data_IF_508330826062
#
_entry.id   IF_508330826062
#
_cell.length_a   1.000
_cell.length_b   1.000
_cell.length_c   1.000
_cell.angle_alpha   90.00
_cell.angle_beta   90.00
_cell.angle_gamma   90.00
#
_symmetry.space_group_name_H-M   'P 1'
#
loop_
_entity.id
_entity.type
_entity.pdbx_description
1 polymer ?
#
# COMPACT_ATOMS: atom_id res chain seq x y z
N UNK A 1 10.26 -74.97 -5.04
CA UNK A 1 10.99 -73.39 -5.24
C UNK A 1 9.66 -72.81 -4.81
N UNK A 2 9.80 -71.81 -3.64
CA UNK A 2 8.56 -70.97 -3.12
C UNK A 2 9.25 -69.62 -3.82
N UNK A 3 8.61 -68.78 -5.02
CA UNK A 3 8.89 -67.60 -5.33
C UNK A 3 7.99 -66.74 -4.40
N UNK A 4 8.69 -65.96 -3.50
CA UNK A 4 7.87 -64.80 -3.03
C UNK A 4 8.24 -63.99 -3.82
N UNK A 5 6.27 -63.24 -4.23
CA UNK A 5 6.56 -62.09 -4.67
C UNK A 5 6.64 -60.68 -3.89
N UNK A 6 7.56 -59.99 -3.89
CA UNK A 6 7.42 -58.55 -2.68
C UNK A 6 6.72 -57.24 -4.04
N UNK A 7 5.98 -56.87 -3.22
CA UNK A 7 4.85 -55.69 -3.34
C UNK A 7 5.53 -54.44 -2.99
N UNK A 8 6.31 -53.61 -4.15
CA UNK A 8 6.72 -52.21 -3.69
C UNK A 8 5.79 -51.79 -3.20
N UNK A 9 5.08 -51.27 -2.39
CA UNK A 9 3.83 -50.17 -2.79
C UNK A 9 4.67 -48.84 -3.13
N UNK A 10 4.43 -48.49 -4.04
CA UNK A 10 5.04 -47.11 -4.41
C UNK A 10 3.91 -46.00 -3.69
N UNK A 11 4.20 -45.32 -2.26
CA UNK A 11 3.68 -44.25 -1.93
C UNK A 11 3.70 -42.71 -2.40
N UNK A 12 3.03 -42.68 -3.93
CA UNK A 12 2.95 -40.92 -3.71
C UNK A 12 2.36 -39.68 -2.79
N UNK A 13 3.83 -39.19 -2.57
CA UNK A 13 3.47 -38.54 -1.92
C UNK A 13 2.87 -37.34 -3.18
N UNK A 14 1.86 -36.44 -3.00
CA UNK A 14 0.93 -35.71 -4.03
C UNK A 14 1.46 -34.19 -2.83
N UNK A 15 2.29 -33.43 -3.58
CA UNK A 15 2.53 -32.26 -2.61
C UNK A 15 1.75 -31.03 -3.64
N UNK A 16 0.81 -30.49 -2.85
CA UNK A 16 -0.11 -29.43 -3.39
C UNK A 16 0.76 -28.19 -3.28
N UNK A 17 1.26 -27.67 -4.55
CA UNK A 17 1.62 -26.19 -4.22
C UNK A 17 0.54 -25.49 -4.62
N UNK A 18 0.48 -24.43 -3.60
CA UNK A 18 -1.17 -23.30 -3.71
C UNK A 18 -0.13 -22.43 -4.54
N UNK A 19 -0.97 -22.22 -5.47
CA UNK A 19 -0.99 -20.88 -6.39
C UNK A 19 -0.61 -19.81 -5.82
N UNK A 20 0.07 -18.74 -5.62
CA UNK A 20 0.19 -17.21 -4.84
C UNK A 20 -1.11 -16.18 -5.74
N UNK A 21 -1.46 -15.61 -4.98
CA UNK A 21 -2.55 -14.79 -5.00
C UNK A 21 -1.66 -13.68 -5.49
N UNK A 22 -2.81 -12.71 -6.40
CA UNK A 22 -1.74 -11.29 -6.66
C UNK A 22 -1.62 -10.40 -5.46
N UNK A 23 -2.23 -10.50 -4.12
CA UNK A 23 -2.36 -10.09 -3.24
C UNK A 23 -0.69 -10.61 -2.37
N UNK A 24 -0.11 -11.54 -2.72
CA UNK A 24 0.51 -12.49 -2.06
C UNK A 24 1.71 -11.84 -2.74
N UNK A 25 1.97 -11.81 -3.92
CA UNK A 25 3.01 -11.31 -4.84
C UNK A 25 3.33 -9.72 -4.69
N UNK A 26 2.21 -9.28 -4.60
CA UNK A 26 2.46 -7.47 -4.55
C UNK A 26 3.08 -7.65 -2.98
N UNK A 27 2.21 -7.97 -1.98
CA UNK A 27 2.97 -7.67 -0.59
C UNK A 27 3.98 -7.82 -0.40
N UNK A 28 4.82 -9.49 -1.02
CA UNK A 28 6.37 -9.72 -1.08
C UNK A 28 6.91 -8.31 -1.87
N UNK A 29 6.83 -7.98 -2.57
CA UNK A 29 7.52 -7.14 -3.46
C UNK A 29 7.38 -5.71 -2.43
N UNK A 30 6.39 -5.45 -1.87
CA UNK A 30 5.85 -4.38 -1.10
C UNK A 30 7.26 -4.26 0.01
N UNK A 31 7.40 -5.41 0.72
CA UNK A 31 8.00 -5.70 2.03
C UNK A 31 9.39 -5.49 1.43
N UNK A 32 10.04 -5.80 0.16
CA UNK A 32 11.19 -5.76 -0.09
C UNK A 32 11.82 -4.20 -0.09
N UNK A 33 10.64 -3.32 -0.16
CA UNK A 33 11.50 -1.75 -0.02
C UNK A 33 11.92 -1.39 1.83
N UNK A 34 10.89 -2.19 2.72
CA UNK A 34 11.20 -1.90 3.80
C UNK A 34 12.48 -0.77 4.24
N UNK A 35 12.60 0.09 5.17
CA UNK A 35 13.61 0.75 5.40
C UNK A 35 13.89 1.74 4.41
N UNK A 36 13.49 1.89 3.26
CA UNK A 36 13.71 2.37 1.53
C UNK A 36 12.81 4.05 1.99
N UNK A 37 13.51 4.67 1.54
CA UNK A 37 13.19 6.66 0.75
C UNK A 37 13.09 6.57 -0.67
N UNK A 38 11.96 7.19 -1.25
CA UNK A 38 11.87 7.45 -2.74
C UNK A 38 11.33 8.77 -2.85
N UNK A 39 12.20 9.51 -3.70
CA UNK A 39 11.48 10.73 -4.12
C UNK A 39 10.31 10.33 -4.85
N UNK A 40 8.90 11.24 -4.95
CA UNK A 40 7.85 11.51 -5.42
C UNK A 40 7.93 12.46 -6.51
N UNK A 41 7.33 12.97 -7.61
CA UNK A 41 6.71 13.77 -9.19
C UNK A 41 5.01 13.05 -8.50
N UNK A 42 4.22 14.65 -8.76
CA UNK A 42 2.77 14.58 -9.17
C UNK A 42 3.11 14.37 -11.24
N UNK A 43 2.62 12.78 -10.88
CA UNK A 43 1.66 12.95 -12.39
C UNK A 43 0.53 13.22 -13.02
N UNK A 44 -0.51 13.36 -12.21
CA UNK A 44 -1.75 13.95 -12.27
C UNK A 44 -2.76 14.71 -10.89
N UNK A 45 -3.06 15.96 -11.40
CA UNK A 45 -3.16 16.44 -10.16
C UNK A 45 -4.51 17.21 -10.62
N UNK A 46 -5.69 17.77 -9.82
CA UNK A 46 -6.38 18.81 -9.97
C UNK A 46 -6.00 20.20 -10.30
N UNK A 47 -6.78 20.39 -11.28
CA UNK A 47 -6.30 22.68 -11.68
C UNK A 47 -5.47 22.97 -9.83
N UNK A 48 -5.17 23.64 -10.22
CA UNK A 48 -4.32 24.64 -8.88
C UNK A 48 -4.34 24.04 -7.84
N UNK A 49 -3.55 22.57 -7.87
CA UNK A 49 -2.73 21.77 -6.93
C UNK A 49 -2.21 22.79 -6.11
N UNK A 50 -2.07 22.70 -4.78
CA UNK A 50 -1.10 23.45 -4.11
C UNK A 50 -0.60 22.88 -2.88
N UNK A 51 -1.18 21.74 -2.71
CA UNK A 51 -0.78 21.03 -1.51
C UNK A 51 0.38 19.89 -1.64
N UNK A 52 0.42 19.78 -3.39
CA UNK A 52 1.93 18.89 -3.73
C UNK A 52 2.62 19.46 -4.57
N UNK A 53 1.95 20.49 -6.02
CA UNK A 53 2.67 21.27 -6.59
C UNK A 53 4.02 21.54 -6.36
N UNK A 54 5.28 21.68 -6.30
CA UNK A 54 6.49 22.40 -6.11
C UNK A 54 6.83 22.02 -4.58
N UNK A 55 6.61 21.01 -4.23
CA UNK A 55 7.10 20.50 -2.58
C UNK A 55 7.97 18.64 -3.36
N UNK A 56 8.92 19.00 -2.16
CA UNK A 56 9.53 17.71 -1.86
C UNK A 56 8.70 16.40 -1.76
N UNK A 57 8.55 15.74 -2.35
CA UNK A 57 7.39 14.40 -2.07
C UNK A 57 8.09 13.31 -1.48
N UNK A 58 8.42 12.57 -0.76
CA UNK A 58 8.77 11.59 -0.21
C UNK A 58 8.09 10.63 0.22
N UNK A 59 7.79 9.41 -0.01
CA UNK A 59 7.64 7.96 0.67
C UNK A 59 8.65 7.45 1.54
N UNK A 60 8.57 6.90 2.33
CA UNK A 60 9.44 5.94 3.16
C UNK A 60 8.86 4.87 3.54
N UNK A 61 9.09 3.46 3.52
CA UNK A 61 8.15 2.10 3.87
C UNK A 61 9.18 2.13 5.19
N UNK A 62 8.06 2.25 6.05
CA UNK A 62 9.08 2.73 7.13
C UNK A 62 8.88 0.85 7.99
N UNK A 63 8.08 0.59 8.43
CA UNK A 63 7.95 -0.47 9.19
C UNK A 63 6.82 -1.54 8.61
N UNK A 64 7.63 -2.92 8.67
CA UNK A 64 6.74 -3.49 7.65
C UNK A 64 6.84 -5.30 8.73
N UNK A 65 5.65 -5.33 9.72
CA UNK A 65 5.47 -6.29 9.67
C UNK A 65 4.61 -7.43 9.40
N UNK A 66 4.65 -8.25 9.77
CA UNK A 66 3.85 -9.60 9.10
C UNK A 66 2.56 -9.53 7.91
N UNK A 67 1.52 -8.49 9.18
CA UNK A 67 0.31 -8.02 8.45
C UNK A 67 0.12 -6.78 8.10
N UNK A 68 1.03 -6.01 8.59
CA UNK A 68 1.01 -4.48 8.30
C UNK A 68 2.31 -3.89 8.08
N UNK A 69 2.01 -2.93 6.98
CA UNK A 69 3.14 -2.03 6.25
C UNK A 69 2.74 -0.56 6.30
N UNK A 70 3.49 0.08 6.89
CA UNK A 70 3.24 1.83 7.25
C UNK A 70 4.42 2.33 6.44
N UNK A 71 3.67 3.23 5.74
CA UNK A 71 4.31 3.80 4.55
C UNK A 71 3.86 5.63 4.82
N UNK A 72 5.31 6.39 5.64
CA UNK A 72 5.04 7.26 5.89
C UNK A 72 5.33 8.26 4.45
N UNK A 73 4.37 9.45 4.47
CA UNK A 73 4.41 9.94 3.19
C UNK A 73 4.49 11.52 3.69
N UNK A 74 5.45 12.12 2.87
CA UNK A 74 6.17 13.49 3.48
C UNK A 74 5.89 14.84 2.26
N UNK A 75 5.48 15.35 2.70
CA UNK A 75 5.36 16.79 1.71
C UNK A 75 6.21 18.49 2.54
N UNK A 76 7.06 18.23 1.79
CA UNK A 76 7.88 19.44 2.60
C UNK A 76 8.25 18.77 3.82
N UNK A 77 7.69 19.98 4.44
CA UNK A 77 8.33 19.62 6.61
C UNK A 77 6.94 19.04 6.80
N UNK A 78 6.06 18.69 6.23
CA UNK A 78 4.48 18.23 6.71
C UNK A 78 4.73 16.63 6.80
N UNK A 79 5.30 16.16 7.76
CA UNK A 79 4.70 14.44 8.18
C UNK A 79 3.47 14.39 9.14
N UNK A 80 2.52 14.37 8.64
CA UNK A 80 1.52 14.22 9.10
C UNK A 80 0.79 12.80 8.58
N UNK A 81 0.95 12.52 7.48
CA UNK A 81 0.54 11.39 6.61
C UNK A 81 1.08 10.33 6.89
N UNK A 82 0.54 8.65 6.58
CA UNK A 82 1.65 7.80 6.62
C UNK A 82 -0.10 6.73 6.00
N UNK A 83 0.49 5.93 5.15
CA UNK A 83 -0.44 5.13 4.24
C UNK A 83 -0.09 3.90 5.21
N UNK A 84 -1.13 3.43 5.87
CA UNK A 84 -1.48 1.73 6.90
C UNK A 84 -1.97 0.59 5.87
N UNK A 85 -1.07 0.00 5.00
CA UNK A 85 -1.41 -1.17 5.03
C UNK A 85 -1.20 -2.38 5.65
N UNK A 86 -2.68 -3.10 5.57
CA UNK A 86 -2.98 -4.60 6.43
C UNK A 86 -3.54 -5.79 5.43
N UNK A 87 -2.89 -6.70 5.89
CA UNK A 87 -3.49 -7.62 5.11
C UNK A 87 -4.93 -8.03 6.12
N UNK A 88 -5.87 -8.98 5.42
CA UNK A 88 -6.83 -9.26 5.41
C UNK A 88 -7.38 -10.68 5.04
N UNK A 89 -6.92 -11.58 5.17
CA UNK A 89 -6.93 -12.89 4.26
C UNK A 89 -6.05 -12.79 3.27
N UNK A 90 -6.86 -12.98 1.91
CA UNK A 90 -6.23 -12.62 0.45
C UNK A 90 -6.76 -10.65 0.03
N UNK A 91 -7.00 -10.05 1.22
CA UNK A 91 -6.93 -8.94 0.33
C UNK A 91 -6.14 -8.02 1.74
N UNK A 92 -6.24 -6.77 1.09
CA UNK A 92 -5.39 -5.62 1.78
C UNK A 92 -6.35 -4.54 2.08
N UNK A 93 -6.27 -4.08 3.19
CA UNK A 93 -6.79 -2.99 4.20
C UNK A 93 -5.56 -1.61 3.78
N UNK A 94 -5.81 -0.26 2.99
CA UNK A 94 -5.37 0.62 2.98
C UNK A 94 -6.42 1.67 4.03
N UNK A 95 -5.63 2.17 4.94
CA UNK A 95 -6.11 3.20 5.75
C UNK A 95 -4.91 4.42 5.62
N UNK A 96 -5.34 5.75 5.58
CA UNK A 96 -4.90 7.06 5.93
C UNK A 96 -4.45 7.49 6.95
N UNK A 97 -3.20 7.06 7.98
CA UNK A 97 -3.49 7.52 9.67
C UNK A 97 -2.41 9.32 9.49
N UNK A 98 -3.32 10.00 9.68
CA UNK A 98 -3.13 11.70 9.61
C UNK A 98 -3.30 11.96 11.39
N UNK A 99 -2.02 12.55 11.46
CA UNK A 99 -1.91 12.90 13.05
C UNK A 99 -1.53 14.96 12.60
N UNK A 100 -1.80 15.61 14.16
CA UNK A 100 -0.78 16.78 13.91
C UNK A 100 0.26 16.51 14.68
N UNK A 101 1.18 17.95 14.37
CA UNK A 101 2.79 18.11 15.23
C UNK A 101 2.64 17.43 16.31
N UNK A 102 2.16 17.51 17.07
CA UNK A 102 2.20 16.86 18.46
C UNK A 102 1.72 15.31 18.60
N UNK A 103 1.56 14.78 17.14
CA UNK A 103 1.18 13.31 17.30
C UNK A 103 -0.19 13.20 17.53
N UNK A 104 -0.93 13.47 18.26
CA UNK A 104 -2.62 13.39 18.57
C UNK A 104 -3.34 12.77 16.62
N UNK A 105 -4.19 11.67 16.69
CA UNK A 105 -4.71 11.89 15.40
C UNK A 105 -5.31 12.90 15.20
N UNK A 106 -5.40 13.31 14.03
CA UNK A 106 -6.38 14.11 13.67
C UNK A 106 -7.50 13.69 13.60
N UNK A 107 -8.54 14.68 13.45
CA UNK A 107 -10.30 14.07 13.63
C UNK A 107 -10.57 13.17 12.43
N UNK A 108 -10.38 14.05 10.95
CA UNK A 108 -10.16 12.82 9.96
C UNK A 108 -9.01 12.04 10.04
N UNK A 109 -9.14 10.96 10.48
CA UNK A 109 -7.64 9.86 10.09
C UNK A 109 -8.71 8.85 10.03
N UNK A 110 -7.59 8.22 9.49
CA UNK A 110 -8.00 6.17 9.29
C UNK A 110 -9.33 5.93 8.36
N UNK A 111 -9.34 6.91 8.04
CA UNK A 111 -10.60 6.65 6.19
C UNK A 111 -9.72 5.67 4.95
N UNK A 112 -10.07 5.21 4.21
CA UNK A 112 -9.64 4.12 3.28
C UNK A 112 -10.70 3.42 2.64
N UNK A 113 -10.22 2.09 2.87
CA UNK A 113 -10.64 1.01 2.13
C UNK A 113 -10.06 -0.63 1.60
N UNK A 114 -11.00 -1.51 1.74
CA UNK A 114 -10.62 -2.74 1.55
C UNK A 114 -10.70 -3.59 0.57
N UNK A 115 -9.44 -4.37 -0.44
CA UNK A 115 -9.53 -4.41 -1.46
C UNK A 115 -10.44 -4.95 -1.92
N UNK A 116 -11.06 -5.15 -2.95
CA UNK A 116 -12.17 -5.81 -3.56
C UNK A 116 -11.98 -6.98 -3.97
N UNK A 117 -10.80 -7.21 -4.38
CA UNK A 117 -9.93 -9.09 -4.66
C UNK A 117 -9.06 -8.58 -4.57
N UNK A 118 -8.04 -9.66 -4.96
CA UNK A 118 -7.02 -10.16 -4.53
C UNK A 118 -5.67 -9.47 -5.08
N UNK A 119 -6.29 -8.58 -6.29
CA UNK A 119 -5.52 -7.41 -6.92
C UNK A 119 -4.57 -8.30 -8.39
N UNK A 120 -3.33 -7.98 -8.62
CA UNK A 120 -2.60 -8.55 -9.30
C UNK A 120 -1.22 -8.10 -8.63
N UNK A 121 -0.36 -9.15 -8.81
CA UNK A 121 1.18 -8.74 -8.08
C UNK A 121 1.82 -7.12 -8.21
N UNK A 122 1.44 -5.79 -9.32
CA UNK A 122 1.27 -5.17 -9.12
C UNK A 122 0.34 -3.97 -8.86
N UNK A 123 -0.85 -4.51 -8.73
CA UNK A 123 -1.94 -3.60 -8.41
C UNK A 123 -3.25 -4.26 -7.30
N UNK A 124 -3.38 -2.79 -6.86
CA UNK A 124 -4.32 -3.09 -5.50
C UNK A 124 -4.92 -1.91 -5.20
N UNK A 125 -6.16 -2.27 -5.45
CA UNK A 125 -7.32 -1.39 -5.42
C UNK A 125 -8.35 -1.44 -4.59
N UNK A 126 -8.47 0.26 -4.15
CA UNK A 126 -9.47 0.17 -2.26
C UNK A 126 -10.39 1.70 -3.01
N UNK A 127 -11.79 1.17 -3.10
CA UNK A 127 -12.94 1.37 -3.07
C UNK A 127 -13.25 2.18 -1.25
N UNK A 128 -13.89 3.28 -1.34
CA UNK A 128 -13.57 3.84 0.08
C UNK A 128 -14.90 2.64 1.04
N UNK A 129 -14.50 2.47 2.26
CA UNK A 129 -15.12 1.52 2.82
C UNK A 129 -16.28 1.94 3.96
N UNK A 130 -17.43 1.66 4.29
CA UNK A 130 -18.35 2.25 5.63
C UNK A 130 -17.71 3.42 6.33
N UNK A 131 -16.97 2.97 6.96
CA UNK A 131 -16.17 3.70 8.08
C UNK A 131 -16.08 5.36 7.13
N UNK A 132 -15.07 5.15 5.86
CA UNK A 132 -14.57 6.64 5.18
C UNK A 132 -16.04 7.29 4.94
N UNK A 133 -17.28 5.85 4.41
CA UNK A 133 -18.39 6.84 4.22
C UNK A 133 -18.99 7.92 5.31
N UNK A 134 -18.61 7.16 6.87
CA UNK A 134 -19.56 7.27 7.74
C UNK A 134 -18.81 9.21 8.43
N UNK A 135 -17.15 8.32 8.23
CA UNK A 135 -16.48 9.74 8.61
C UNK A 135 -16.50 11.25 7.46
N UNK A 136 -15.92 10.90 6.16
CA UNK A 136 -16.04 11.73 5.41
C UNK A 136 -17.31 11.34 4.10
N UNK A 137 -18.21 11.56 4.46
CA UNK A 137 -19.14 11.44 3.24
C UNK A 137 -19.32 11.91 2.06
N UNK A 138 -17.86 12.94 1.22
CA UNK A 138 -17.97 13.22 0.44
C UNK A 138 -16.25 12.68 -0.16
N UNK A 139 -16.46 11.45 0.48
CA UNK A 139 -15.50 10.35 -0.04
C UNK A 139 -16.16 9.40 -0.44
N UNK A 140 -17.70 8.77 -0.23
CA UNK A 140 -18.02 8.06 -0.79
C UNK A 140 -17.80 7.37 -1.86
N UNK A 141 -17.19 8.12 -2.88
CA UNK A 141 -16.68 7.81 -4.20
C UNK A 141 -15.52 7.47 -4.33
N UNK A 142 -15.04 7.46 -3.46
CA UNK A 142 -13.22 7.83 -3.65
C UNK A 142 -13.15 6.14 -4.62
N UNK A 143 -12.12 6.28 -4.85
CA UNK A 143 -11.62 4.72 -5.44
C UNK A 143 -10.01 5.05 -5.18
N UNK A 144 -9.28 4.57 -5.02
CA UNK A 144 -7.65 4.59 -4.18
C UNK A 144 -7.18 3.55 -4.82
N UNK A 145 -5.94 3.52 -5.47
CA UNK A 145 -4.93 2.15 -6.16
C UNK A 145 -3.84 2.76 -6.06
N UNK A 146 -3.00 1.44 -5.83
CA UNK A 146 -1.59 1.50 -5.75
C UNK A 146 -0.86 0.59 -7.27
N UNK A 147 0.10 1.04 -7.51
CA UNK A 147 0.80 0.16 -8.85
C UNK A 147 2.28 -0.05 -7.97
N UNK A 148 2.36 -0.87 -8.24
CA UNK A 148 4.00 -1.59 -7.65
C UNK A 148 4.88 -1.99 -9.60
N UNK A 149 5.48 -1.45 -9.52
CA UNK A 149 6.64 -2.12 -10.54
C UNK A 149 8.16 -2.02 -9.99
N UNK A 150 8.13 -3.76 -9.56
CA UNK A 150 8.87 -3.86 -9.00
C UNK A 150 10.77 -3.16 -9.57
N UNK A 151 11.57 -2.23 -8.21
CA UNK A 151 13.02 -1.86 -9.45
C UNK A 151 12.75 -0.14 -10.11
N UNK A 152 11.44 -0.11 -10.34
CA UNK A 152 10.90 0.99 -11.52
C UNK A 152 9.84 2.24 -10.71
N UNK A 153 8.57 1.65 -10.32
CA UNK A 153 7.89 2.91 -9.66
C UNK A 153 6.98 2.46 -8.95
N UNK A 154 6.68 3.04 -7.84
CA UNK A 154 5.23 3.32 -6.66
C UNK A 154 4.56 4.11 -6.98
N UNK A 155 3.26 3.93 -7.51
CA UNK A 155 2.44 4.76 -7.75
C UNK A 155 1.42 5.20 -6.38
N UNK A 156 1.04 5.93 -6.36
CA UNK A 156 -0.19 6.06 -5.34
C UNK A 156 -0.81 6.83 -6.14
N UNK A 157 -2.32 6.52 -5.67
CA UNK A 157 -3.44 7.37 -7.19
C UNK A 157 -4.79 7.17 -6.51
N UNK A 158 -5.21 8.24 -6.56
CA UNK A 158 -7.43 8.63 -6.40
C UNK A 158 -7.92 9.06 -7.59
N UNK A 159 -8.75 8.29 -7.99
CA UNK A 159 -10.13 8.86 -8.66
C UNK A 159 -11.31 9.47 -7.32
N UNK A 160 -11.93 10.30 -8.22
CA UNK A 160 -13.78 10.40 -7.14
C UNK A 160 -14.62 9.80 -8.26
N UNK A 161 -15.13 8.69 -8.38
CA UNK A 161 -16.51 8.32 -9.24
C UNK A 161 -17.42 9.26 -9.60
N UNK A 162 -17.80 9.58 -10.69
CA UNK A 162 -19.00 10.06 -11.60
C UNK A 162 -18.44 11.88 -11.28
N UNK A 163 -16.84 12.10 -11.05
CA UNK A 163 -15.96 13.47 -11.26
C UNK A 163 -14.76 13.22 -12.45
N UNK A 164 -14.76 14.07 -13.18
CA UNK A 164 -13.05 14.07 -13.46
C UNK A 164 -11.80 14.56 -12.33
N UNK A 165 -12.18 14.41 -11.30
CA UNK A 165 -11.13 14.32 -10.23
C UNK A 165 -10.32 13.16 -9.87
N UNK A 166 -8.96 13.50 -10.06
CA UNK A 166 -7.96 12.37 -10.16
C UNK A 166 -6.87 13.29 -9.96
N UNK A 167 -6.09 12.12 -8.67
CA UNK A 167 -4.81 12.20 -8.11
C UNK A 167 -3.49 11.18 -8.27
N UNK A 168 -2.36 11.35 -8.92
CA UNK A 168 -0.95 10.68 -9.00
C UNK A 168 -0.21 11.15 -8.50
N UNK A 169 0.44 10.41 -7.98
CA UNK A 169 1.95 10.30 -7.39
C UNK A 169 2.78 9.77 -7.71
N UNK A 170 4.14 9.27 -8.62
CA UNK A 170 5.10 8.47 -8.92
C UNK A 170 5.66 8.36 -7.93
N UNK A 171 6.53 7.50 -7.32
CA UNK A 171 8.07 7.76 -6.56
C UNK A 171 8.77 6.70 -7.36
N UNK A 172 9.97 7.47 -7.59
CA UNK A 172 11.02 7.05 -8.35
C UNK A 172 11.88 5.70 -7.49
N UNK A 173 11.35 4.45 -7.64
CA UNK A 173 12.55 2.78 -6.79
C UNK A 173 13.63 2.96 -7.68
N UNK A 174 14.52 3.34 -8.57
CA UNK A 174 15.48 3.67 -8.96
C UNK A 174 16.51 3.94 -7.93
N UNK A 175 16.46 5.14 -7.60
CA UNK A 175 17.28 5.48 -6.17
C UNK A 175 16.64 5.89 -4.99
N UNK A 176 17.16 5.26 -4.37
CA UNK A 176 16.67 5.38 -2.83
C UNK A 176 17.75 6.91 -2.22
N UNK A 177 16.64 7.54 -1.68
CA UNK A 177 17.39 9.19 -1.19
C UNK A 177 17.28 8.75 0.47
N UNK A 178 18.03 9.89 1.26
CA UNK A 178 18.21 10.15 2.52
C UNK A 178 16.40 10.25 3.30
N UNK A 179 16.23 9.12 4.03
CA UNK A 179 15.09 9.33 5.20
C UNK A 179 15.01 10.63 5.71
N UNK A 180 13.61 10.97 5.95
CA UNK A 180 13.31 12.06 6.70
C UNK A 180 13.33 12.13 7.92
N UNK A 181 12.69 12.90 9.06
CA UNK A 181 12.84 12.26 10.23
C UNK A 181 11.24 11.75 10.34
N UNK A 182 11.19 10.70 11.53
CA UNK A 182 9.84 10.33 11.38
C UNK A 182 8.91 10.95 11.55
N UNK A 183 7.40 10.54 11.08
CA UNK A 183 6.40 10.49 11.32
C UNK A 183 5.75 11.33 12.15
N UNK A 184 5.12 12.41 12.06
CA UNK A 184 4.24 13.24 13.57
C UNK A 184 3.77 12.13 14.75
N UNK A 185 3.54 12.04 16.21
CA UNK A 185 3.23 10.62 16.86
C UNK A 185 3.70 9.36 16.61
N UNK A 186 5.10 9.20 15.82
CA UNK A 186 5.79 8.04 15.81
C UNK A 186 6.77 8.22 16.76
N UNK A 187 6.99 7.56 17.43
CA UNK A 187 8.13 7.35 18.70
C UNK A 187 8.92 5.84 17.72
N UNK A 188 10.08 5.64 16.83
CA UNK A 188 10.42 4.53 16.57
C UNK A 188 9.73 3.18 15.97
#
# INVERSE_FOLDING_TARGET
>A
MKRSIFYIVFTFLTVFVKAQSGQELFWSELKKLCGKTFEGKVVTAPPNDTAFANKKLQMHVRACEEEKIRIPFHVGTNYSRTWVLTKKADRILLKHDHRHQDGNPDKVTMYGGLSTNSGTSSMQVFPADQETVNLLPRAANNVWWINLVPGKSFTYNLRVIGSDRQFSIEFDLTREIQTAPAPWGWKD
#
